data_IF_991706448927
#
_entry.id   IF_991706448927
#
_cell.length_a   1.000
_cell.length_b   1.000
_cell.length_c   1.000
_cell.angle_alpha   90.00
_cell.angle_beta   90.00
_cell.angle_gamma   90.00
#
_symmetry.space_group_name_H-M   'P 1'
#
loop_
_entity.id
_entity.type
_entity.pdbx_description
1 polymer ?
#
# COMPACT_ATOMS: atom_id res chain seq x y z
N UNK A 1 -41.93 7.59 13.60
CA UNK A 1 -40.05 7.95 13.73
C UNK A 1 -40.01 9.42 13.15
N UNK A 2 -39.53 10.47 13.83
CA UNK A 2 -39.48 11.72 13.49
C UNK A 2 -38.05 11.75 13.15
N UNK A 3 -37.58 13.14 12.12
CA UNK A 3 -36.09 12.94 11.73
C UNK A 3 -35.36 13.46 12.88
N UNK A 4 -35.94 13.85 13.65
CA UNK A 4 -34.67 14.29 15.02
C UNK A 4 -34.10 13.46 15.66
N UNK A 5 -34.56 12.00 15.05
CA UNK A 5 -33.75 10.97 15.91
C UNK A 5 -32.76 10.37 15.20
N UNK A 6 -32.24 11.17 14.00
CA UNK A 6 -31.84 10.95 13.05
C UNK A 6 -30.30 11.92 13.32
N UNK A 7 -30.87 13.32 13.40
CA UNK A 7 -30.14 14.69 13.17
C UNK A 7 -29.48 15.04 14.75
N UNK A 8 -28.54 14.77 15.28
CA UNK A 8 -28.27 15.03 16.92
C UNK A 8 -28.31 16.08 16.98
N UNK A 9 -29.10 16.70 17.16
CA UNK A 9 -29.38 17.91 17.93
C UNK A 9 -28.93 18.61 19.07
N UNK A 10 -28.21 17.63 19.63
CA UNK A 10 -27.05 17.83 20.81
C UNK A 10 -25.76 17.83 20.26
N UNK A 11 -25.16 17.54 19.14
CA UNK A 11 -24.32 17.87 18.25
C UNK A 11 -23.85 18.90 18.39
N UNK A 12 -23.77 19.97 18.88
CA UNK A 12 -23.31 21.40 19.00
C UNK A 12 -22.20 22.01 18.63
N UNK A 13 -21.61 22.65 18.00
CA UNK A 13 -20.43 22.99 16.91
C UNK A 13 -19.87 23.15 18.07
N UNK A 14 -20.05 23.91 19.06
CA UNK A 14 -19.09 23.70 20.28
C UNK A 14 -18.34 22.13 20.88
N UNK A 15 -19.27 20.82 20.54
CA UNK A 15 -18.87 19.75 20.56
C UNK A 15 -18.12 19.14 20.10
N UNK A 16 -18.55 19.44 18.59
CA UNK A 16 -17.82 19.07 17.08
C UNK A 16 -16.20 19.84 17.45
N UNK A 17 -15.73 20.83 18.18
CA UNK A 17 -14.87 21.67 18.48
C UNK A 17 -14.32 20.97 19.47
N UNK A 18 -14.79 20.66 20.57
CA UNK A 18 -13.87 19.83 21.72
C UNK A 18 -13.55 17.90 21.02
N UNK A 19 -14.81 18.16 20.62
CA UNK A 19 -14.33 16.19 20.22
C UNK A 19 -13.07 16.76 18.52
N UNK A 20 -12.82 17.47 17.89
CA UNK A 20 -11.82 17.99 17.13
C UNK A 20 -10.62 17.96 18.35
N UNK A 21 -10.67 19.07 18.97
CA UNK A 21 -9.67 18.82 20.10
C UNK A 21 -9.06 17.85 21.23
N UNK A 22 -9.93 16.58 21.32
CA UNK A 22 -9.82 15.31 21.03
C UNK A 22 -8.83 14.60 20.43
N UNK A 23 -9.70 14.79 19.11
CA UNK A 23 -8.80 13.72 17.84
C UNK A 23 -7.55 14.54 17.74
N UNK A 24 -7.15 15.57 18.17
CA UNK A 24 -5.75 16.21 18.01
C UNK A 24 -5.02 15.52 19.53
N UNK A 25 -5.16 15.63 20.40
CA UNK A 25 -4.57 14.91 21.58
C UNK A 25 -4.40 13.89 20.98
N UNK A 26 -5.56 12.62 20.48
CA UNK A 26 -5.22 11.66 20.49
C UNK A 26 -3.79 11.20 19.42
N UNK A 27 -3.44 12.34 18.33
CA UNK A 27 -2.63 12.37 17.31
C UNK A 27 -1.64 12.73 17.71
N UNK A 28 -1.08 13.76 18.57
CA UNK A 28 -0.06 13.88 19.76
C UNK A 28 0.04 12.62 20.39
N UNK A 29 -0.84 12.44 21.37
CA UNK A 29 0.02 10.77 21.37
C UNK A 29 0.49 9.82 20.82
N UNK A 30 0.05 9.22 19.81
CA UNK A 30 0.80 8.83 18.60
C UNK A 30 1.83 9.53 18.13
N UNK A 31 1.83 10.50 18.11
CA UNK A 31 2.94 11.24 17.39
C UNK A 31 4.25 10.94 18.30
N UNK A 32 3.84 10.97 19.50
CA UNK A 32 4.71 11.18 20.56
C UNK A 32 5.34 9.64 20.75
N UNK A 33 4.21 8.55 20.68
CA UNK A 33 5.23 7.26 20.54
C UNK A 33 5.56 6.86 19.32
N UNK A 34 5.02 7.42 18.50
CA UNK A 34 6.14 6.75 17.06
C UNK A 34 7.82 7.33 17.10
N UNK A 35 7.75 8.41 18.11
CA UNK A 35 8.87 9.44 18.07
C UNK A 35 9.58 8.51 19.45
N UNK A 36 8.77 8.15 19.67
CA UNK A 36 9.99 7.35 21.55
C UNK A 36 9.81 5.62 20.64
N UNK A 37 9.02 5.24 20.22
CA UNK A 37 9.72 3.89 19.28
C UNK A 37 10.76 4.19 18.52
N UNK A 38 11.02 5.20 17.58
CA UNK A 38 11.60 5.01 16.76
C UNK A 38 13.18 5.96 17.28
N UNK A 39 13.30 6.51 18.45
CA UNK A 39 13.87 6.83 19.60
C UNK A 39 14.69 5.16 20.10
N UNK A 40 14.45 4.74 20.25
CA UNK A 40 14.47 3.55 20.96
C UNK A 40 15.20 2.29 19.92
N UNK A 41 14.97 2.92 17.69
CA UNK A 41 14.81 1.52 17.15
C UNK A 41 16.31 2.28 16.81
N UNK A 42 16.63 3.86 17.37
CA UNK A 42 18.10 4.59 16.78
C UNK A 42 19.37 4.42 17.58
N UNK A 43 18.73 3.65 19.12
CA UNK A 43 19.64 3.68 19.89
C UNK A 43 20.47 2.43 19.43
N UNK A 44 19.94 1.81 18.68
CA UNK A 44 20.93 0.61 18.29
C UNK A 44 21.96 1.37 16.59
N UNK A 45 21.67 2.42 16.41
CA UNK A 45 22.70 3.12 15.79
C UNK A 45 23.77 3.73 16.32
N UNK A 46 24.97 4.02 15.30
CA UNK A 46 26.26 4.16 15.25
C UNK A 46 25.87 6.30 16.07
N UNK A 47 26.62 6.56 16.87
CA UNK A 47 26.48 7.96 17.01
C UNK A 47 26.21 9.08 16.57
N UNK A 48 27.31 9.03 15.62
CA UNK A 48 27.79 10.14 14.28
C UNK A 48 25.93 10.21 13.40
N UNK A 49 25.16 9.38 13.44
CA UNK A 49 24.26 9.32 12.01
C UNK A 49 22.55 9.19 12.83
N UNK A 50 22.77 8.97 14.04
CA UNK A 50 22.06 9.36 15.12
C UNK A 50 20.78 10.13 14.94
N UNK A 51 20.62 11.50 15.11
CA UNK A 51 20.55 12.19 14.83
C UNK A 51 19.69 12.81 13.52
N UNK A 52 20.55 12.58 12.94
CA UNK A 52 19.74 12.61 11.26
C UNK A 52 18.81 11.27 11.03
N UNK A 53 18.84 10.37 10.99
CA UNK A 53 18.22 9.45 10.79
C UNK A 53 17.40 9.16 11.88
N UNK A 54 17.41 9.43 13.27
CA UNK A 54 15.92 10.13 14.03
C UNK A 54 14.95 10.69 13.50
N UNK A 55 15.83 11.71 12.78
CA UNK A 55 14.54 13.06 12.43
C UNK A 55 13.78 12.42 10.97
N UNK A 56 14.62 11.96 10.23
CA UNK A 56 14.19 10.71 9.03
C UNK A 56 12.85 9.40 9.27
N UNK A 57 13.34 9.10 9.89
CA UNK A 57 12.92 7.78 10.52
C UNK A 57 11.58 8.22 11.27
N UNK A 58 11.34 9.30 12.07
CA UNK A 58 9.83 10.09 12.42
C UNK A 58 9.19 10.42 11.38
N UNK A 59 10.17 11.03 10.78
CA UNK A 59 9.00 11.73 9.51
C UNK A 59 8.15 10.99 8.44
N UNK A 60 9.30 9.82 8.65
CA UNK A 60 8.27 8.71 7.07
C UNK A 60 7.27 7.76 8.15
N UNK A 61 7.83 7.60 9.71
CA UNK A 61 6.43 7.07 9.89
C UNK A 61 5.12 7.55 10.42
N UNK A 62 5.79 8.83 10.39
CA UNK A 62 4.24 9.98 10.72
C UNK A 62 3.12 9.78 9.66
N UNK A 63 4.27 9.91 8.22
CA UNK A 63 3.83 10.54 7.19
C UNK A 63 3.23 8.78 6.79
N UNK A 64 3.82 7.86 6.36
CA UNK A 64 3.44 6.54 6.34
C UNK A 64 1.81 6.34 7.14
N UNK A 65 1.75 6.87 8.66
CA UNK A 65 0.53 6.39 9.73
C UNK A 65 -0.55 7.92 8.91
N UNK A 66 -0.28 8.46 8.81
CA UNK A 66 -1.05 9.07 7.87
C UNK A 66 -2.04 8.93 6.70
N UNK A 67 -0.73 8.43 5.81
CA UNK A 67 -1.57 7.64 4.20
C UNK A 67 -1.98 6.61 5.05
N UNK A 68 -2.19 5.92 5.73
CA UNK A 68 -2.69 4.94 6.30
C UNK A 68 -4.33 5.16 6.52
N UNK A 69 -4.30 6.40 7.58
CA UNK A 69 -6.03 6.92 8.18
C UNK A 69 -6.63 7.24 6.81
N UNK A 70 -5.91 8.06 5.76
CA UNK A 70 -6.77 8.45 4.81
C UNK A 70 -6.91 6.87 3.67
N UNK A 71 -6.30 6.08 3.72
CA UNK A 71 -6.69 5.36 2.58
C UNK A 71 -7.76 4.35 3.97
N UNK A 72 -7.69 3.76 4.89
CA UNK A 72 -8.51 3.67 5.92
C UNK A 72 -9.78 3.90 6.29
N UNK A 73 -10.08 5.39 5.82
CA UNK A 73 -11.02 5.95 6.19
C UNK A 73 -11.97 5.84 5.13
N UNK A 74 -11.34 5.69 4.10
CA UNK A 74 -11.81 5.76 2.61
C UNK A 74 -12.80 4.37 2.48
N UNK A 75 -12.13 3.41 2.66
CA UNK A 75 -12.50 1.89 2.51
C UNK A 75 -13.81 1.86 3.83
N UNK A 76 -13.80 2.36 4.94
CA UNK A 76 -14.79 2.35 5.88
C UNK A 76 -16.19 3.61 4.83
N UNK A 77 -16.00 4.63 4.35
CA UNK A 77 -16.50 5.55 3.75
C UNK A 77 -17.60 4.37 2.98
N UNK A 78 -16.64 3.40 2.20
CA UNK A 78 -17.53 2.64 0.97
C UNK A 78 -18.28 1.34 2.12
N UNK A 79 -18.04 1.20 3.13
CA UNK A 79 -18.47 -0.08 3.98
C UNK A 79 -20.07 0.72 4.58
N UNK A 80 -19.75 1.90 5.17
CA UNK A 80 -20.88 2.90 5.33
C UNK A 80 -22.05 3.16 4.50
N UNK A 81 -21.69 3.76 3.45
CA UNK A 81 -22.43 3.63 2.18
C UNK A 81 -23.28 3.14 1.71
N UNK A 82 -23.04 1.17 2.37
CA UNK A 82 -23.34 0.29 1.62
C UNK A 82 -24.87 0.01 2.44
N UNK A 83 -24.58 0.55 3.87
CA UNK A 83 -25.11 0.12 5.37
C UNK A 83 -26.24 0.97 4.96
N UNK A 84 -26.24 2.24 5.28
CA UNK A 84 -27.03 3.29 4.00
C UNK A 84 -27.96 3.05 3.43
N UNK A 85 -27.45 2.79 2.21
CA UNK A 85 -28.44 2.32 1.28
C UNK A 85 -29.09 1.37 1.47
N UNK A 86 -28.66 -0.24 2.23
CA UNK A 86 -28.94 -1.34 2.60
C UNK A 86 -30.08 -0.86 3.79
N UNK A 87 -30.04 0.10 4.90
CA UNK A 87 -30.75 0.72 5.60
C UNK A 87 -32.29 1.37 4.91
N UNK A 88 -31.58 2.08 3.98
CA UNK A 88 -33.10 2.32 3.51
C UNK A 88 -34.05 2.20 2.80
N UNK A 89 -32.88 0.70 1.68
CA UNK A 89 -33.75 -0.07 1.17
C UNK A 89 -35.04 -0.69 2.10
N UNK A 90 -34.38 -1.61 3.13
CA UNK A 90 -35.08 -2.11 4.19
C UNK A 90 -35.99 -1.35 4.82
N UNK A 91 -36.30 -0.09 5.03
CA UNK A 91 -37.23 0.76 5.17
C UNK A 91 -38.05 0.76 4.06
N UNK A 92 -37.93 0.79 2.61
CA UNK A 92 -38.22 0.98 1.90
C UNK A 92 -39.32 -0.37 1.66
N UNK A 93 -38.91 -1.41 1.36
CA UNK A 93 -39.49 -2.50 1.25
C UNK A 93 -40.99 -2.98 2.04
N UNK A 94 -41.55 -2.40 3.28
CA UNK A 94 -42.87 -2.74 3.56
C UNK A 94 -43.96 -1.59 3.06
N UNK A 95 -43.10 -0.23 2.68
CA UNK A 95 -43.58 0.86 1.97
C UNK A 95 -44.03 -0.17 0.41
N UNK A 96 -43.21 -0.56 -0.04
CA UNK A 96 -43.40 -0.87 -1.69
C UNK A 96 -44.71 -2.20 -1.32
N UNK A 97 -44.65 -3.24 -0.36
CA UNK A 97 -45.41 -4.25 -0.59
C UNK A 97 -46.87 -3.71 -0.08
N UNK A 98 -46.81 -2.28 0.83
CA UNK A 98 -48.23 -1.53 0.62
C UNK A 98 -48.69 -0.68 0.21
N UNK A 99 -48.10 -0.97 -1.30
CA UNK A 99 -48.60 -0.38 -2.39
C UNK A 99 -48.66 1.12 -2.02
N UNK A 100 -47.92 1.78 -1.18
CA UNK A 100 -48.03 3.22 -0.85
C UNK A 100 -46.75 3.90 -1.65
N UNK A 101 -45.94 2.91 -2.11
CA UNK A 101 -44.71 3.84 -3.22
C UNK A 101 -45.59 4.93 -4.22
N UNK A 102 -46.40 4.76 -4.68
CA UNK A 102 -47.15 5.89 -5.79
C UNK A 102 -46.72 7.06 -5.58
N UNK A 103 -47.09 7.66 -4.30
CA UNK A 103 -47.10 8.88 -3.53
C UNK A 103 -45.21 9.06 -3.41
N UNK A 104 -44.65 8.44 -3.56
CA UNK A 104 -42.76 8.79 -3.14
C UNK A 104 -42.29 9.07 -4.31
N UNK A 105 -41.08 10.16 -4.05
CA UNK A 105 -40.60 11.22 -5.24
C UNK A 105 -40.01 9.65 -5.97
N UNK A 106 -39.93 10.26 -7.16
CA UNK A 106 -39.47 9.67 -8.56
C UNK A 106 -37.71 9.11 -8.13
N UNK A 107 -36.96 9.79 -7.63
CA UNK A 107 -35.97 9.15 -6.96
C UNK A 107 -35.87 8.23 -6.11
N UNK A 108 -36.76 8.10 -5.52
CA UNK A 108 -36.85 7.21 -3.91
C UNK A 108 -37.43 6.03 -4.79
N UNK A 109 -38.01 5.52 -5.82
CA UNK A 109 -38.53 4.74 -6.72
C UNK A 109 -37.32 4.48 -7.28
N UNK A 110 -36.68 4.99 -8.45
CA UNK A 110 -35.42 4.84 -8.61
C UNK A 110 -34.18 3.74 -8.54
N UNK A 111 -33.89 4.52 -6.72
CA UNK A 111 -33.57 3.75 -6.04
C UNK A 111 -33.64 2.33 -5.33
N UNK A 112 -35.06 2.37 -5.31
CA UNK A 112 -35.06 0.89 -4.85
C UNK A 112 -35.03 -0.03 -5.81
N UNK A 113 -35.72 0.28 -7.18
CA UNK A 113 -35.42 -0.63 -8.47
C UNK A 113 -34.13 -0.67 -8.41
N UNK A 114 -33.41 -0.01 -8.58
CA UNK A 114 -31.78 0.29 -9.17
C UNK A 114 -31.12 -1.22 -7.96
N UNK A 115 -31.57 -1.11 -6.44
CA UNK A 115 -31.08 -1.65 -5.31
C UNK A 115 -31.47 -3.15 -5.36
N UNK A 116 -32.66 -3.15 -5.62
CA UNK A 116 -32.89 -4.68 -6.27
C UNK A 116 -33.11 -5.66 -7.45
N UNK A 117 -32.42 -4.75 -8.11
CA UNK A 117 -32.61 -5.65 -9.54
C UNK A 117 -30.92 -6.07 -10.13
N UNK A 118 -30.57 -4.82 -9.44
CA UNK A 118 -28.85 -4.24 -10.01
C UNK A 118 -27.98 -3.83 -8.92
N UNK A 119 -28.05 -4.44 -7.41
CA UNK A 119 -27.33 -4.38 -6.10
C UNK A 119 -26.09 -5.00 -6.32
N UNK A 120 -25.51 -5.89 -7.09
CA UNK A 120 -24.07 -5.59 -7.66
C UNK A 120 -23.53 -4.76 -8.25
N UNK A 121 -24.38 -4.34 -9.33
CA UNK A 121 -23.60 -2.75 -10.12
C UNK A 121 -23.23 -1.92 -9.48
N UNK A 122 -24.59 -1.73 -8.87
CA UNK A 122 -24.10 -0.75 -7.51
C UNK A 122 -23.16 -0.29 -6.80
N UNK A 123 -23.18 -1.89 -6.00
CA UNK A 123 -22.07 -2.27 -5.67
C UNK A 123 -20.98 -1.79 -6.22
N UNK A 124 -20.04 -2.43 -7.20
CA UNK A 124 -19.38 -1.94 -8.29
C UNK A 124 -18.91 -0.54 -8.15
N UNK A 125 -20.19 -0.03 -9.10
CA UNK A 125 -19.87 1.27 -9.20
C UNK A 125 -19.29 2.49 -7.53
N UNK A 126 -19.97 1.65 -6.93
CA UNK A 126 -19.83 2.36 -5.54
C UNK A 126 -18.11 2.38 -4.49
N UNK A 127 -17.51 1.28 -5.34
CA UNK A 127 -16.34 0.81 -4.70
C UNK A 127 -15.45 1.56 -5.88
N UNK A 128 -15.90 1.62 -6.83
CA UNK A 128 -15.18 2.70 -7.91
C UNK A 128 -14.95 4.00 -7.54
N UNK A 129 -15.97 4.60 -7.17
CA UNK A 129 -16.48 5.76 -6.37
C UNK A 129 -15.02 6.22 -5.34
N UNK A 130 -15.61 5.14 -4.78
CA UNK A 130 -14.81 5.17 -3.35
C UNK A 130 -13.25 5.44 -3.63
N UNK A 131 -12.34 4.15 -4.63
CA UNK A 131 -11.01 4.54 -5.21
C UNK A 131 -10.81 5.97 -5.61
N UNK A 132 -12.41 6.57 -6.64
CA UNK A 132 -11.68 7.73 -7.26
C UNK A 132 -11.79 8.72 -5.76
N UNK A 133 -12.58 8.53 -4.46
CA UNK A 133 -12.60 9.48 -3.36
C UNK A 133 -11.25 9.62 -2.86
N UNK A 134 -10.30 8.25 -2.70
CA UNK A 134 -9.05 7.65 -1.97
C UNK A 134 -7.87 9.05 -2.70
N UNK A 135 -8.30 8.70 -4.48
CA UNK A 135 -7.45 9.55 -5.01
C UNK A 135 -7.30 10.76 -4.80
N UNK A 136 -8.65 11.39 -4.63
CA UNK A 136 -8.91 12.88 -4.41
C UNK A 136 -8.61 13.26 -2.77
N UNK A 137 -8.55 12.85 -2.56
CA UNK A 137 -8.07 12.52 -0.71
C UNK A 137 -6.74 12.56 -0.44
N UNK A 138 -6.15 11.36 -1.62
CA UNK A 138 -4.76 11.94 -1.33
C UNK A 138 -4.08 13.14 -1.83
N UNK A 139 -4.67 13.81 -2.74
CA UNK A 139 -4.60 14.67 -3.57
C UNK A 139 -4.55 16.54 -2.56
N UNK A 140 -5.50 16.12 -2.06
CA UNK A 140 -6.01 17.22 -1.26
C UNK A 140 -5.53 17.52 0.22
N UNK A 141 -5.57 16.46 0.93
CA UNK A 141 -5.49 16.14 2.36
C UNK A 141 -3.57 16.37 2.29
N UNK A 142 -3.18 15.59 1.47
CA UNK A 142 -1.04 15.61 1.93
C UNK A 142 -0.84 15.17 0.37
N UNK A 143 -0.36 16.37 -0.41
CA UNK A 143 0.80 15.73 -1.35
C UNK A 143 2.12 15.09 -0.50
N UNK A 144 1.94 13.69 -0.70
CA UNK A 144 3.16 13.02 0.08
C UNK A 144 4.51 12.74 -0.87
N UNK A 145 5.00 13.92 -1.09
CA UNK A 145 6.77 14.06 -1.89
C UNK A 145 7.79 12.85 -1.53
N UNK A 146 7.58 12.14 -0.38
CA UNK A 146 8.83 11.40 0.42
C UNK A 146 8.66 10.19 0.52
N UNK A 147 7.75 9.71 0.69
CA UNK A 147 7.66 8.01 0.72
C UNK A 147 7.62 7.08 -0.76
N UNK A 148 8.29 5.91 -0.37
CA UNK A 148 8.74 5.30 -1.31
C UNK A 148 7.42 4.80 -2.35
N UNK A 149 7.14 4.59 -2.94
CA UNK A 149 5.96 3.64 -3.89
C UNK A 149 5.40 2.15 -3.31
N UNK A 150 6.70 1.56 -2.95
CA UNK A 150 6.35 0.23 -2.16
C UNK A 150 6.04 0.43 -0.63
N UNK A 151 6.15 1.35 -0.18
CA UNK A 151 5.85 1.69 1.26
C UNK A 151 4.32 2.49 1.06
N UNK A 152 3.89 3.24 0.15
CA UNK A 152 2.52 3.56 0.33
C UNK A 152 1.87 2.42 -0.03
N UNK A 153 2.05 1.37 -1.05
CA UNK A 153 1.31 0.34 -1.63
C UNK A 153 1.02 -0.43 -0.21
N UNK A 154 1.95 -0.86 0.32
CA UNK A 154 1.78 -1.61 1.62
C UNK A 154 0.70 -1.18 2.71
N UNK A 155 0.62 0.30 2.89
CA UNK A 155 0.09 1.19 3.75
C UNK A 155 -1.31 1.42 3.52
N UNK A 156 -1.45 1.24 2.21
CA UNK A 156 -2.82 1.30 1.49
C UNK A 156 -3.75 -0.33 1.83
N UNK A 157 -2.49 -1.26 1.59
CA UNK A 157 -3.21 -2.46 2.02
C UNK A 157 -3.66 -3.10 3.61
N UNK A 158 -2.46 -2.10 4.23
CA UNK A 158 -3.21 -2.10 5.70
C UNK A 158 -4.26 -1.69 5.77
N UNK A 159 -4.69 -0.56 5.07
CA UNK A 159 -5.91 0.36 5.45
C UNK A 159 -6.93 -0.30 5.26
N UNK A 160 -6.68 -1.60 4.04
CA UNK A 160 -8.15 -2.14 4.22
C UNK A 160 -7.94 -3.87 5.19
N UNK A 161 -7.00 -3.76 5.80
CA UNK A 161 -6.94 -4.78 7.03
C UNK A 161 -7.83 -4.26 7.83
N UNK A 162 -6.91 -2.78 8.16
CA UNK A 162 -7.97 -2.06 9.41
C UNK A 162 -9.75 -2.29 8.83
N UNK A 163 -10.27 -2.05 7.66
CA UNK A 163 -11.98 -1.94 7.94
C UNK A 163 -12.10 -3.83 7.79
N UNK A 164 -11.17 -4.80 7.68
CA UNK A 164 -11.81 -6.03 7.97
C UNK A 164 -12.04 -6.14 9.44
N UNK A 165 -11.35 -5.48 10.46
CA UNK A 165 -10.86 -5.69 12.11
C UNK A 165 -11.95 -5.30 12.31
N UNK A 166 -12.40 -3.82 12.06
CA UNK A 166 -13.62 -2.88 12.57
C UNK A 166 -14.94 -3.51 12.27
N UNK A 167 -15.07 -4.35 10.80
CA UNK A 167 -16.40 -5.02 10.44
C UNK A 167 -16.22 -5.84 11.66
N UNK A 168 -15.18 -7.16 11.67
CA UNK A 168 -15.23 -8.12 12.34
C UNK A 168 -15.58 -7.67 13.93
N UNK A 169 -15.03 -6.32 14.72
CA UNK A 169 -15.03 -6.15 15.79
C UNK A 169 -16.72 -5.61 16.13
N UNK A 170 -17.01 -5.13 14.90
CA UNK A 170 -18.67 -4.64 15.09
C UNK A 170 -19.45 -6.11 15.25
N UNK A 171 -18.92 -6.86 14.42
CA UNK A 171 -19.57 -8.04 14.16
C UNK A 171 -19.96 -9.11 15.49
N UNK A 172 -18.60 -9.09 16.44
CA UNK A 172 -18.19 -9.97 17.49
C UNK A 172 -18.88 -8.56 19.32
N UNK A 173 -19.00 -7.37 18.77
CA UNK A 173 -18.73 -6.75 19.97
C UNK A 173 -20.41 -5.59 19.72
N UNK A 174 -20.80 -5.45 18.76
CA UNK A 174 -22.11 -4.71 18.70
C UNK A 174 -23.18 -5.97 19.01
N UNK A 175 -24.28 -5.48 19.55
CA UNK A 175 -25.45 -6.17 19.75
C UNK A 175 -25.87 -7.26 19.37
N UNK A 176 -25.34 -8.37 19.16
CA UNK A 176 -24.44 -9.69 18.16
C UNK A 176 -25.97 -10.34 17.25
N UNK A 177 -27.00 -9.94 17.50
CA UNK A 177 -28.14 -10.46 16.52
C UNK A 177 -28.64 -8.92 15.74
N UNK A 178 -28.66 -7.98 15.86
CA UNK A 178 -29.02 -6.89 15.20
C UNK A 178 -27.41 -6.74 14.18
N UNK A 179 -26.59 -7.17 14.70
CA UNK A 179 -25.02 -6.47 13.88
C UNK A 179 -24.84 -8.22 13.03
N UNK A 180 -25.43 -9.04 13.48
CA UNK A 180 -24.78 -9.76 12.52
C UNK A 180 -25.55 -10.16 11.21
N UNK A 181 -26.64 -9.52 11.23
CA UNK A 181 -27.64 -9.53 9.82
C UNK A 181 -27.57 -8.72 9.22
N UNK A 182 -26.75 -7.46 9.61
CA UNK A 182 -26.43 -6.80 8.78
C UNK A 182 -24.48 -6.26 8.65
N UNK A 183 -24.35 -6.64 9.44
CA UNK A 183 -22.67 -6.73 9.42
C UNK A 183 -21.86 -7.93 8.47
N UNK A 184 -22.59 -8.97 8.32
CA UNK A 184 -22.18 -10.31 7.75
C UNK A 184 -22.04 -10.11 6.43
N UNK A 185 -23.10 -9.64 5.54
CA UNK A 185 -23.48 -9.67 3.91
C UNK A 185 -22.56 -8.88 3.70
N UNK A 186 -22.02 -7.56 4.39
CA UNK A 186 -20.96 -6.71 4.03
C UNK A 186 -19.81 -6.85 3.98
N UNK A 187 -19.29 -7.85 5.27
CA UNK A 187 -18.41 -7.90 5.20
C UNK A 187 -17.67 -9.27 4.38
N UNK A 188 -18.85 -10.28 3.97
CA UNK A 188 -18.47 -11.20 2.90
C UNK A 188 -18.32 -10.15 1.41
N UNK A 189 -19.24 -9.13 1.27
CA UNK A 189 -19.06 -8.49 0.29
C UNK A 189 -17.32 -7.84 -0.23
N UNK A 190 -17.61 -7.41 0.92
CA UNK A 190 -15.97 -6.59 1.40
C UNK A 190 -14.69 -7.85 1.25
N UNK A 191 -14.97 -8.58 1.60
CA UNK A 191 -13.77 -9.84 1.49
C UNK A 191 -13.88 -10.38 0.34
N UNK A 192 -15.06 -10.64 -0.42
CA UNK A 192 -14.63 -10.83 -2.04
C UNK A 192 -14.15 -10.32 -2.73
N UNK A 193 -14.75 -8.55 -2.44
CA UNK A 193 -13.66 -7.63 -3.39
C UNK A 193 -12.86 -7.29 -3.33
N UNK A 194 -12.01 -7.36 -1.96
CA UNK A 194 -10.82 -7.34 -1.62
C UNK A 194 -9.60 -8.54 -2.36
N UNK A 195 -10.17 -9.77 -2.34
CA UNK A 195 -9.78 -10.95 -2.77
C UNK A 195 -9.47 -10.74 -4.65
N UNK A 196 -11.16 -10.07 -4.73
CA UNK A 196 -10.80 -9.98 -6.22
C UNK A 196 -9.98 -8.86 -6.49
N UNK A 197 -10.04 -7.49 -5.76
CA UNK A 197 -8.91 -7.27 -6.10
C UNK A 197 -7.79 -7.53 -5.68
N UNK A 198 -7.34 -8.07 -5.16
CA UNK A 198 -5.59 -8.37 -5.18
C UNK A 198 -5.11 -9.39 -6.01
N UNK A 199 -6.38 -10.89 -5.52
CA UNK A 199 -6.11 -11.85 -6.64
C UNK A 199 -6.15 -11.65 -8.70
N UNK A 200 -6.88 -10.37 -8.66
CA UNK A 200 -7.32 -10.22 -10.76
C UNK A 200 -6.46 -9.02 -10.78
N UNK A 201 -5.81 -8.17 -10.08
CA UNK A 201 -5.40 -5.96 -10.32
C UNK A 201 -4.43 -5.68 -9.96
N UNK A 202 -4.00 -6.43 -8.80
CA UNK A 202 -3.17 -5.58 -7.82
C UNK A 202 -1.50 -6.35 -7.57
N UNK A 203 -1.36 -6.98 -8.87
CA UNK A 203 0.21 -8.13 -8.70
C UNK A 203 0.20 -9.23 -8.66
N UNK A 204 1.05 -10.00 -8.75
CA UNK A 204 1.06 -11.45 -8.92
C UNK A 204 0.79 -11.72 -7.26
N UNK A 205 0.14 -13.22 -7.24
CA UNK A 205 0.29 -13.80 -5.93
C UNK A 205 1.28 -13.10 -4.95
N UNK A 206 2.95 -13.58 -5.67
CA UNK A 206 3.95 -13.23 -4.90
C UNK A 206 4.07 -12.12 -4.28
N UNK A 207 3.72 -10.99 -5.08
CA UNK A 207 4.27 -9.76 -4.87
C UNK A 207 3.13 -9.34 -4.01
N UNK A 208 1.83 -9.75 -3.50
CA UNK A 208 0.49 -10.12 -2.17
C UNK A 208 1.36 -10.25 -1.46
N UNK A 209 2.71 -11.44 -0.90
CA UNK A 209 2.65 -11.59 -0.10
C UNK A 209 4.01 -11.37 0.41
N UNK A 210 4.74 -10.14 -0.51
CA UNK A 210 6.07 -9.36 -0.24
C UNK A 210 5.14 -8.15 0.59
N UNK A 211 3.97 -8.11 -0.51
CA UNK A 211 3.28 -6.28 0.51
C UNK A 211 3.08 -7.27 1.42
N UNK A 212 2.47 -7.88 2.28
CA UNK A 212 1.84 -8.69 3.08
C UNK A 212 3.22 -8.59 4.72
N UNK A 213 3.95 -9.28 4.18
CA UNK A 213 5.63 -9.07 4.72
C UNK A 213 5.97 -7.63 4.97
N UNK A 214 5.71 -6.85 3.87
CA UNK A 214 6.17 -5.64 4.28
C UNK A 214 4.73 -4.79 5.15
N UNK A 215 3.53 -5.12 4.94
CA UNK A 215 2.81 -4.98 5.87
C UNK A 215 2.51 -5.11 7.57
N UNK A 216 3.48 -6.33 7.64
CA UNK A 216 3.55 -6.65 8.71
C UNK A 216 4.55 -5.96 9.54
N UNK A 217 5.92 -5.72 8.89
CA UNK A 217 6.69 -4.76 9.67
C UNK A 217 6.46 -3.43 10.11
N UNK A 218 4.79 -2.60 8.84
CA UNK A 218 4.15 -1.58 9.41
C UNK A 218 2.81 -1.56 10.03
N UNK A 219 2.91 -3.33 10.69
CA UNK A 219 1.51 -3.75 11.43
C UNK A 219 1.56 -3.31 12.68
N UNK A 220 2.35 -2.62 13.05
CA UNK A 220 2.45 -1.52 14.58
C UNK A 220 1.89 -0.39 14.17
N UNK A 221 1.36 0.50 13.03
CA UNK A 221 1.12 1.31 12.49
C UNK A 221 -0.69 1.38 12.99
N UNK A 222 -0.89 -0.12 11.99
CA UNK A 222 -2.71 -0.23 11.88
C UNK A 222 -2.59 -0.59 13.59
N UNK A 223 -1.99 -0.91 14.41
CA UNK A 223 -2.73 -0.99 15.80
C UNK A 223 -2.80 0.50 16.35
N UNK A 224 -2.07 1.32 16.09
CA UNK A 224 -1.99 3.08 16.86
C UNK A 224 -3.35 3.48 15.78
N UNK A 225 -3.67 2.99 14.55
CA UNK A 225 -4.75 4.15 14.10
C UNK A 225 -6.36 2.75 14.47
N UNK A 226 -6.27 1.67 14.47
CA UNK A 226 -7.19 1.06 15.51
C UNK A 226 -7.39 1.29 16.78
N UNK A 227 -6.69 2.04 17.94
CA UNK A 227 -6.30 2.35 18.72
C UNK A 227 -7.23 3.55 18.95
N UNK A 228 -6.50 4.35 17.83
CA UNK A 228 -6.89 5.57 18.09
C UNK A 228 -8.53 5.93 17.53
N UNK A 229 -8.98 5.47 16.49
CA UNK A 229 -10.22 5.39 15.90
C UNK A 229 -11.33 4.78 17.29
N UNK A 230 -10.71 3.46 17.96
CA UNK A 230 -11.32 2.78 18.70
C UNK A 230 -11.74 3.83 19.98
N UNK A 231 -10.70 4.15 20.43
CA UNK A 231 -10.79 4.87 21.87
C UNK A 231 -11.56 6.02 21.39
N UNK A 232 -11.33 6.52 20.43
CA UNK A 232 -11.58 7.96 20.00
C UNK A 232 -13.75 7.87 20.01
N UNK A 233 -13.70 6.91 19.15
CA UNK A 233 -15.04 6.72 18.64
C UNK A 233 -16.36 6.67 20.22
N UNK A 234 -15.31 5.12 21.18
CA UNK A 234 -16.22 5.07 22.37
C UNK A 234 -15.70 5.88 23.02
N UNK A 235 -15.38 7.15 23.40
CA UNK A 235 -15.39 8.21 23.79
C UNK A 235 -16.87 9.42 23.08
N UNK A 236 -16.47 9.20 22.22
CA UNK A 236 -17.69 10.10 21.28
C UNK A 236 -19.07 9.37 21.60
N UNK A 237 -19.10 8.13 21.70
CA UNK A 237 -20.07 6.82 22.10
C UNK A 237 -21.10 7.46 23.49
N UNK A 238 -19.92 7.92 24.38
CA UNK A 238 -20.06 8.05 25.87
C UNK A 238 -20.50 8.77 25.83
N UNK A 239 -19.91 10.15 25.25
CA UNK A 239 -20.23 11.59 25.40
C UNK A 239 -21.21 12.16 24.76
N UNK A 240 -22.16 10.99 24.08
CA UNK A 240 -23.29 11.39 23.05
C UNK A 240 -23.12 11.77 21.89
N UNK A 241 -22.26 12.28 21.51
CA UNK A 241 -21.78 12.99 20.29
C UNK A 241 -22.58 11.57 19.51
N UNK A 242 -21.92 10.76 19.13
CA UNK A 242 -22.18 9.54 18.41
C UNK A 242 -23.27 8.83 18.65
N UNK A 243 -24.66 8.88 17.87
CA UNK A 243 -26.09 7.99 18.09
C UNK A 243 -25.59 6.69 17.57
N UNK A 244 -26.03 5.81 18.83
CA UNK A 244 -26.25 4.66 18.20
C UNK A 244 -27.36 3.92 17.30
N UNK A 245 -28.36 4.91 17.29
CA UNK A 245 -29.41 4.52 16.59
C UNK A 245 -28.70 4.62 14.68
N UNK A 246 -27.94 5.41 14.15
CA UNK A 246 -27.37 5.52 13.08
C UNK A 246 -26.44 4.53 12.93
N UNK A 247 -26.45 3.35 13.15
CA UNK A 247 -25.17 2.14 13.15
C UNK A 247 -23.92 2.71 13.78
N UNK A 248 -23.13 1.85 14.60
CA UNK A 248 -21.68 2.03 15.42
C UNK A 248 -21.24 2.26 14.10
N UNK A 249 -20.79 2.25 12.75
CA UNK A 249 -20.12 1.97 11.38
C UNK A 249 -19.92 3.56 11.28
N UNK A 250 -21.27 3.92 11.11
CA UNK A 250 -21.52 5.16 11.27
C UNK A 250 -20.52 6.41 11.86
N UNK A 251 -20.68 6.27 13.32
CA UNK A 251 -19.99 6.71 14.27
C UNK A 251 -18.81 6.60 14.08
N UNK A 252 -18.14 5.34 13.76
CA UNK A 252 -16.99 5.57 13.32
C UNK A 252 -16.74 6.45 12.10
N UNK A 253 -16.90 5.91 11.48
CA UNK A 253 -17.10 7.28 9.70
C UNK A 253 -17.08 8.60 10.36
N UNK A 254 -17.67 8.85 11.24
CA UNK A 254 -17.94 10.41 12.01
C UNK A 254 -16.38 10.75 12.27
N UNK A 255 -15.88 9.96 13.39
CA UNK A 255 -14.74 9.90 13.82
C UNK A 255 -13.29 9.97 13.11
N UNK A 256 -13.29 8.90 11.85
CA UNK A 256 -12.26 8.83 11.43
C UNK A 256 -12.00 10.31 10.52
N UNK A 257 -13.92 10.83 10.28
CA UNK A 257 -13.64 12.18 9.47
C UNK A 257 -12.71 13.31 10.08
N UNK A 258 -13.17 13.21 11.79
CA UNK A 258 -12.46 14.36 12.48
C UNK A 258 -10.77 14.05 12.68
N UNK A 259 -10.65 12.43 13.10
CA UNK A 259 -8.95 12.64 12.75
C UNK A 259 -8.48 13.14 11.08
N UNK A 260 -9.02 12.83 10.09
CA UNK A 260 -8.88 13.56 8.79
C UNK A 260 -8.42 15.17 8.86
N UNK A 261 -9.64 15.56 9.23
CA UNK A 261 -9.81 16.77 9.42
C UNK A 261 -8.56 17.69 10.55
N UNK A 262 -7.86 16.90 11.65
CA UNK A 262 -7.37 17.13 12.64
C UNK A 262 -5.85 17.14 11.89
N UNK A 263 -5.84 15.91 11.04
CA UNK A 263 -4.31 15.80 10.07
C UNK A 263 -4.19 16.80 9.32
N UNK A 264 -5.41 16.64 8.30
CA UNK A 264 -5.36 18.43 7.29
C UNK A 264 -4.77 19.53 8.43
N UNK A 265 -6.04 20.11 9.45
CA UNK A 265 -5.25 21.25 10.01
C UNK A 265 -3.53 21.41 10.50
N UNK A 266 -3.31 19.90 11.19
CA UNK A 266 -1.36 20.29 11.64
C UNK A 266 -1.14 20.12 10.82
N UNK A 267 -1.36 19.65 9.26
CA UNK A 267 -0.27 19.76 8.30
C UNK A 267 -0.33 21.04 7.39
N UNK A 268 -1.39 21.48 7.41
CA UNK A 268 -1.34 23.14 6.72
C UNK A 268 -1.01 24.01 7.83
N UNK A 269 -0.95 23.72 9.30
CA UNK A 269 -0.49 25.28 10.46
C UNK A 269 1.00 24.64 10.26
N UNK A 270 1.86 23.45 9.82
CA UNK A 270 3.22 23.35 10.32
C UNK A 270 3.88 23.83 8.70
N UNK A 271 3.24 24.26 7.47
CA UNK A 271 3.70 24.70 6.18
C UNK A 271 3.11 26.07 5.84
N UNK A 272 2.48 26.53 7.08
CA UNK A 272 2.39 28.33 7.39
C UNK A 272 3.43 28.40 8.58
N UNK A 273 3.32 27.87 9.53
CA UNK A 273 4.39 27.84 10.24
C UNK A 273 6.08 27.91 9.90
N UNK A 274 6.27 26.93 8.92
CA UNK A 274 7.60 26.91 7.98
C UNK A 274 7.36 28.24 7.00
N UNK A 275 6.64 28.55 6.38
CA UNK A 275 6.29 29.17 5.27
C UNK A 275 6.80 31.00 6.38
N UNK A 276 6.14 31.57 7.08
CA UNK A 276 6.31 32.27 8.29
C UNK A 276 7.98 32.21 9.12
N UNK A 277 8.73 30.99 9.11
CA UNK A 277 9.99 30.93 9.58
C UNK A 277 11.17 31.36 8.99
N UNK A 278 10.73 31.20 7.38
CA UNK A 278 11.85 32.01 6.26
C UNK A 278 12.95 30.57 6.15
N UNK A 279 12.70 29.36 6.60
CA UNK A 279 13.71 28.49 6.23
C UNK A 279 13.26 27.82 5.00
N UNK A 280 13.57 28.05 4.24
CA UNK A 280 14.20 27.11 2.70
C UNK A 280 14.11 25.99 2.76
N UNK A 281 13.23 25.05 2.40
CA UNK A 281 13.48 23.37 2.27
C UNK A 281 14.57 22.90 1.61
N UNK A 282 16.03 23.82 2.07
CA UNK A 282 16.94 23.32 0.82
C UNK A 282 17.66 21.95 1.32
N UNK A 283 17.15 22.17 2.63
CA UNK A 283 18.04 20.27 3.23
C UNK A 283 17.04 19.44 2.95
N UNK A 284 16.02 19.27 1.92
CA UNK A 284 14.92 18.80 1.62
C UNK A 284 14.97 17.84 0.32
N UNK A 285 15.74 18.40 -0.72
CA UNK A 285 16.14 18.24 -1.84
C UNK A 285 16.89 17.04 -2.56
N UNK A 286 17.77 17.15 -1.28
CA UNK A 286 19.04 16.42 -2.06
C UNK A 286 19.41 14.97 -1.65
N UNK A 287 17.71 14.13 -1.62
CA UNK A 287 17.69 12.85 -1.07
C UNK A 287 16.96 12.24 -2.44
N UNK A 288 16.44 12.95 -3.13
CA UNK A 288 16.00 12.47 -4.41
C UNK A 288 16.32 11.78 -6.03
N UNK A 289 18.15 11.63 -5.15
CA UNK A 289 18.57 11.16 -6.56
C UNK A 289 19.00 9.64 -6.63
N UNK A 290 18.15 8.66 -5.74
CA UNK A 290 18.45 7.07 -5.43
C UNK A 290 17.33 6.33 -5.65
N UNK A 291 16.28 7.04 -6.21
CA UNK A 291 15.29 6.30 -6.70
C UNK A 291 15.36 5.58 -8.23
N UNK A 292 16.32 5.61 -8.86
CA UNK A 292 16.83 5.02 -10.36
C UNK A 292 16.87 3.20 -10.03
N UNK A 293 16.28 2.62 -9.25
CA UNK A 293 16.03 0.94 -9.46
C UNK A 293 15.13 0.77 -10.29
N UNK A 294 14.44 1.57 -10.77
CA UNK A 294 13.62 0.80 -12.11
C UNK A 294 14.32 0.64 -13.22
N UNK A 295 15.42 1.24 -13.55
CA UNK A 295 16.44 1.23 -14.86
C UNK A 295 17.25 -0.10 -14.82
N UNK A 296 17.94 -0.32 -13.63
CA UNK A 296 18.71 -1.56 -13.82
C UNK A 296 18.26 -2.42 -14.17
N UNK A 297 17.43 -3.37 -14.67
CA UNK A 297 16.76 -4.24 -14.60
C UNK A 297 16.82 -4.91 -16.21
N UNK A 298 16.70 -3.82 -16.80
CA UNK A 298 16.73 -3.78 -18.52
C UNK A 298 18.69 -3.31 -18.75
N UNK A 299 19.10 -2.83 -17.95
CA UNK A 299 19.92 -2.30 -18.26
C UNK A 299 21.20 -4.20 -18.20
N UNK A 300 20.94 -4.62 -16.72
CA UNK A 300 21.68 -5.70 -16.83
C UNK A 300 21.55 -7.04 -17.24
N UNK A 301 19.94 -7.04 -17.60
CA UNK A 301 19.52 -7.82 -19.40
C UNK A 301 20.22 -7.81 -20.70
N UNK A 302 20.03 -6.26 -20.63
CA UNK A 302 21.10 -6.39 -21.92
C UNK A 302 22.21 -6.10 -21.87
N UNK A 303 23.14 -6.14 -20.79
CA UNK A 303 24.60 -6.36 -20.27
C UNK A 303 24.98 -7.80 -20.39
N UNK A 304 24.18 -9.05 -19.95
CA UNK A 304 24.19 -10.19 -20.36
C UNK A 304 23.70 -11.09 -21.10
N UNK A 305 23.00 -10.06 -22.16
CA UNK A 305 22.92 -11.11 -23.74
C UNK A 305 23.73 -10.22 -24.17
N UNK A 306 24.78 -9.20 -24.15
CA UNK A 306 26.11 -8.40 -24.93
C UNK A 306 27.23 -9.21 -24.49
N UNK A 307 27.17 -9.84 -23.17
CA UNK A 307 28.49 -10.65 -22.36
C UNK A 307 27.86 -11.81 -23.24
N UNK A 308 26.99 -12.62 -23.46
CA UNK A 308 26.22 -13.69 -23.85
C UNK A 308 26.91 -13.43 -25.48
N UNK A 309 26.80 -12.93 -25.97
CA UNK A 309 26.88 -12.52 -27.55
C UNK A 309 28.22 -12.92 -27.78
N UNK A 310 28.95 -11.78 -27.14
CA UNK A 310 30.84 -11.67 -26.94
C UNK A 310 31.52 -13.33 -26.47
N UNK A 311 30.87 -13.56 -25.40
CA UNK A 311 31.61 -15.13 -25.35
C UNK A 311 31.11 -16.39 -26.34
N UNK A 312 29.82 -16.10 -26.84
CA UNK A 312 29.57 -17.18 -28.21
C UNK A 312 31.02 -17.10 -29.20
N UNK A 313 30.75 -15.51 -29.47
CA UNK A 313 31.75 -14.91 -30.63
C UNK A 313 32.95 -15.49 -30.28
N UNK A 314 33.81 -15.59 -29.11
CA UNK A 314 34.94 -15.88 -28.82
C UNK A 314 35.09 -17.39 -28.87
N UNK A 315 34.23 -18.16 -28.35
CA UNK A 315 33.93 -19.70 -28.81
C UNK A 315 33.83 -19.80 -29.68
N UNK A 316 33.25 -19.62 -30.85
CA UNK A 316 33.54 -19.62 -32.43
C UNK A 316 34.56 -19.47 -32.93
N UNK A 317 35.50 -18.56 -32.54
CA UNK A 317 36.66 -17.66 -32.90
C UNK A 317 37.43 -18.90 -32.50
N UNK A 318 37.96 -19.24 -31.18
CA UNK A 318 38.99 -20.09 -30.27
C UNK A 318 38.07 -21.32 -31.36
N UNK A 319 37.06 -21.89 -31.77
CA UNK A 319 36.85 -23.27 -32.41
C UNK A 319 37.71 -23.56 -33.84
N UNK A 320 37.01 -22.77 -34.37
CA UNK A 320 37.68 -22.15 -35.77
C UNK A 320 39.43 -22.01 -35.76
N UNK A 321 40.08 -21.50 -34.74
CA UNK A 321 41.19 -21.54 -34.63
C UNK A 321 42.15 -22.91 -34.20
N UNK A 322 41.08 -23.64 -33.24
CA UNK A 322 41.51 -25.30 -33.42
C UNK A 322 41.86 -25.75 -34.25
N UNK A 323 40.66 -25.76 -34.98
CA UNK A 323 40.04 -26.64 -36.49
C UNK A 323 41.36 -26.43 -37.67
N UNK A 324 41.69 -24.85 -37.56
CA UNK A 324 42.38 -24.49 -38.55
C UNK A 324 43.94 -25.04 -37.79
N UNK A 325 44.36 -24.99 -36.69
CA UNK A 325 45.63 -25.74 -36.27
C UNK A 325 45.78 -27.40 -36.59
N UNK A 326 44.31 -27.77 -35.85
CA UNK A 326 44.57 -29.94 -36.09
C UNK A 326 44.52 -29.73 -37.86
N UNK A 327 43.87 -28.66 -38.77
CA UNK A 327 44.47 -29.09 -40.36
C UNK A 327 45.54 -28.74 -40.52
N UNK A 328 46.39 -27.77 -40.04
CA UNK A 328 48.28 -27.39 -40.29
C UNK A 328 48.48 -28.54 -40.02
N UNK A 329 48.58 -28.99 -38.60
CA UNK A 329 49.70 -30.10 -38.10
C UNK A 329 49.23 -31.44 -38.82
N UNK A 330 47.80 -31.55 -39.15
CA UNK A 330 47.53 -33.10 -40.32
C UNK A 330 48.57 -32.70 -41.72
N UNK A 331 48.61 -31.72 -42.59
CA UNK A 331 49.30 -31.43 -43.52
C UNK A 331 50.41 -31.48 -42.94
N UNK A 332 51.35 -31.25 -41.58
CA UNK A 332 52.31 -31.43 -41.54
C UNK A 332 52.88 -32.95 -40.92
N UNK A 333 51.89 -33.40 -40.71
CA UNK A 333 52.48 -34.86 -40.35
C UNK A 333 52.46 -36.07 -41.68
N UNK A 334 51.96 -35.22 -42.67
CA UNK A 334 51.47 -35.97 -43.78
C UNK A 334 52.81 -35.75 -44.95
N UNK A 335 53.38 -34.45 -44.68
CA UNK A 335 54.84 -33.78 -45.13
C UNK A 335 55.99 -34.42 -44.44
N UNK A 336 55.67 -35.06 -43.20
CA UNK A 336 57.19 -35.42 -42.56
C UNK A 336 57.31 -36.93 -43.23
N UNK A 337 55.77 -38.05 -43.36
CA UNK A 337 55.73 -39.64 -43.60
C UNK A 337 56.59 -39.34 -45.28
N UNK A 338 56.25 -37.79 -45.71
CA UNK A 338 56.75 -37.90 -47.26
C UNK A 338 58.47 -38.21 -47.08
N UNK A 339 58.98 -37.20 -45.92
CA UNK A 339 60.40 -37.08 -45.72
C UNK A 339 60.92 -38.65 -45.22
N UNK A 340 60.61 -39.25 -44.40
CA UNK A 340 60.93 -40.14 -43.94
C UNK A 340 61.12 -41.39 -44.71
N UNK A 341 60.51 -41.03 -46.28
CA UNK A 341 60.63 -42.17 -47.25
C UNK A 341 61.73 -42.03 -47.85
N UNK A 342 62.24 -41.19 -47.44
CA UNK A 342 63.58 -40.83 -48.61
C UNK A 342 65.65 -40.97 -47.84
N UNK A 343 65.39 -40.81 -46.79
CA UNK A 343 66.89 -40.67 -46.31
C UNK A 343 67.37 -41.29 -45.07
N UNK A 344 67.76 -42.60 -45.60
CA UNK A 344 68.50 -43.85 -44.85
C UNK A 344 70.36 -43.56 -45.51
N UNK A 345 71.12 -42.55 -45.28
CA UNK A 345 72.33 -42.68 -45.60
C UNK A 345 73.25 -43.31 -43.91
N UNK A 346 73.76 -44.00 -44.21
CA UNK A 346 74.86 -44.56 -42.95
C UNK A 346 75.91 -43.95 -43.23
N UNK A 347 76.51 -43.91 -42.50
CA UNK A 347 77.96 -43.19 -42.43
C UNK A 347 78.41 -44.08 -40.84
N UNK A 348 78.91 -44.85 -40.90
CA UNK A 348 80.07 -45.57 -40.10
C UNK A 348 81.23 -44.53 -40.27
N UNK A 349 82.11 -44.82 -39.13
CA UNK A 349 83.88 -44.51 -39.14
C UNK A 349 84.41 -43.30 -38.60
N UNK A 350 84.61 -43.03 -37.61
CA UNK A 350 86.01 -42.37 -37.72
C UNK A 350 86.17 -42.70 -36.11
N UNK A 351 87.19 -43.54 -35.88
CA UNK A 351 88.17 -43.49 -34.84
C UNK A 351 88.75 -42.62 -34.02
N UNK A 352 89.22 -42.45 -33.06
CA UNK A 352 90.08 -42.16 -32.23
C UNK A 352 91.05 -40.51 -32.38
N UNK A 353 90.41 -39.86 -31.06
CA UNK A 353 91.97 -39.42 -30.89
C UNK A 353 91.95 -38.51 -28.95
N UNK A 354 92.49 -39.72 -28.42
CA UNK A 354 92.66 -38.97 -27.07
C UNK A 354 94.18 -38.33 -26.75
N UNK A 355 94.45 -37.21 -26.56
CA UNK A 355 95.56 -36.53 -25.27
C UNK A 355 94.90 -35.47 -25.17
#
# INVERSE_FOLDING_TARGET
>A
MTIEKYINPEFDRIKQLIFLGLAFAGLLIISLIIMFGTRMSVCLVDSSERHEEFKRRTVDNMQLFFEMMISSTSVILFACAYIICNHIFDLLTPLYHAKKMGSMPMSIKWFYYQWDKNKDFVLLFLISLTCLINTVLDKIIIPLRRISKEGRASVRMLGMFYAIIVLTCFTTFGDASVSKEQYSPIMMYYFGLMIGRFVYFDASFIDFIYAILGAIKHGLLLVFALLLSGILSVIGFKLGYLIKENYYIVGLLYTDVFILAAIFIMHHLRGILLFIRNEDDEEYEEYDDYDDEDEEEDEEEELMLKRKKKAKAKAKAKAKKETSKQQFNRRATDKLKEYDSYGGYDNGDYDDFDM
#
